data_IF_820269205508
#
_entry.id   IF_820269205508
#
_cell.length_a   1.000
_cell.length_b   1.000
_cell.length_c   1.000
_cell.angle_alpha   90.00
_cell.angle_beta   90.00
_cell.angle_gamma   90.00
#
_symmetry.space_group_name_H-M   'P 1'
#
loop_
_entity.id
_entity.type
_entity.pdbx_description
1 polymer ?
#
# COMPACT_ATOMS: atom_id res chain seq x y z
N UNK A 1 -2.27 17.77 25.00
CA UNK A 1 -1.75 16.42 25.05
C UNK A 1 -0.74 16.62 26.48
N UNK A 2 0.17 17.34 26.01
CA UNK A 2 1.05 17.39 27.57
C UNK A 2 0.14 17.60 28.60
N UNK A 3 -0.73 18.53 28.93
CA UNK A 3 -1.55 18.41 30.45
C UNK A 3 -2.18 17.87 30.75
N UNK A 4 -3.17 16.74 29.31
CA UNK A 4 -3.95 15.72 29.37
C UNK A 4 -3.22 14.36 29.75
N UNK A 5 -1.52 14.29 29.51
CA UNK A 5 -1.34 12.89 30.08
C UNK A 5 -0.27 13.19 31.23
N UNK A 6 -0.09 14.63 31.56
CA UNK A 6 0.24 15.15 33.19
C UNK A 6 -0.87 14.65 34.08
N UNK A 7 -2.14 14.87 33.81
CA UNK A 7 -3.48 14.69 34.40
C UNK A 7 -3.97 12.97 34.93
N UNK A 8 -3.23 12.07 34.25
CA UNK A 8 -3.31 10.94 34.26
C UNK A 8 -2.98 10.27 35.71
N UNK A 9 -1.55 10.89 36.30
CA UNK A 9 -1.50 10.40 37.28
C UNK A 9 -2.29 11.30 38.42
N UNK A 10 -3.19 10.73 39.16
CA UNK A 10 -4.17 11.15 40.40
C UNK A 10 -3.51 11.52 42.07
N UNK A 11 -3.68 12.16 42.69
CA UNK A 11 -3.79 12.09 44.22
C UNK A 11 -4.80 11.30 44.86
N UNK A 12 -4.75 10.40 45.36
CA UNK A 12 -5.53 9.45 45.67
C UNK A 12 -6.42 8.75 44.87
N UNK A 13 -7.88 9.06 44.60
CA UNK A 13 -8.54 8.34 43.77
C UNK A 13 -8.88 9.66 43.03
N UNK A 14 -8.95 10.57 43.08
CA UNK A 14 -9.23 11.83 42.42
C UNK A 14 -8.89 13.37 42.85
N UNK A 15 -8.19 13.96 42.71
CA UNK A 15 -8.70 15.15 42.89
C UNK A 15 -8.42 16.53 41.83
N UNK A 16 -9.37 17.47 42.39
CA UNK A 16 -9.91 18.74 41.44
C UNK A 16 -8.85 19.20 40.98
N UNK A 17 -7.39 19.40 41.28
CA UNK A 17 -6.73 20.00 41.12
C UNK A 17 -6.65 19.87 39.15
N UNK A 18 -6.88 18.78 38.41
CA UNK A 18 -7.06 18.54 37.19
C UNK A 18 -8.71 19.43 36.73
N UNK A 19 -9.11 19.61 37.49
CA UNK A 19 -10.07 20.01 37.05
C UNK A 19 -10.42 21.41 36.01
N UNK A 20 -9.27 21.87 36.25
CA UNK A 20 -8.71 23.30 35.40
C UNK A 20 -8.13 23.28 34.34
N UNK A 21 -7.60 22.16 33.72
CA UNK A 21 -7.17 21.49 32.79
C UNK A 21 -7.95 20.69 31.86
N UNK A 22 -8.72 20.47 32.45
CA UNK A 22 -9.65 19.80 31.59
C UNK A 22 -11.02 20.15 31.30
N UNK A 23 -11.20 21.41 31.61
CA UNK A 23 -12.15 22.68 31.53
C UNK A 23 -11.25 23.19 29.66
N UNK A 24 -10.29 22.69 29.64
CA UNK A 24 -9.70 23.64 28.09
C UNK A 24 -9.27 22.58 27.62
N UNK A 25 -8.52 21.01 27.60
CA UNK A 25 -8.04 20.37 27.19
C UNK A 25 -9.14 19.34 25.85
N UNK A 26 -10.50 19.19 26.73
CA UNK A 26 -12.01 18.62 26.35
C UNK A 26 -12.55 19.62 25.22
N UNK A 27 -13.28 20.53 25.55
CA UNK A 27 -13.40 21.60 24.58
C UNK A 27 -12.24 21.58 23.50
N UNK A 28 -11.16 22.09 23.77
CA UNK A 28 -10.03 22.56 22.55
C UNK A 28 -10.11 21.36 21.67
N UNK A 29 -10.45 20.20 22.32
CA UNK A 29 -9.51 18.51 21.30
C UNK A 29 -11.14 18.25 20.42
N UNK A 30 -12.24 18.40 21.13
CA UNK A 30 -13.50 18.41 20.47
C UNK A 30 -13.74 19.25 19.24
N UNK A 31 -13.35 20.44 19.51
CA UNK A 31 -13.69 21.52 18.47
C UNK A 31 -12.89 21.30 17.18
N UNK A 32 -11.65 21.20 17.77
CA UNK A 32 -10.23 21.16 16.82
C UNK A 32 -10.46 20.02 15.82
N UNK A 33 -11.52 18.63 16.33
CA UNK A 33 -11.49 16.96 15.89
C UNK A 33 -12.88 17.41 14.89
N UNK A 34 -13.80 18.25 15.41
CA UNK A 34 -14.55 18.49 14.51
C UNK A 34 -14.74 19.40 13.24
N UNK A 35 -13.82 20.31 13.65
CA UNK A 35 -13.42 21.09 12.54
C UNK A 35 -12.65 20.40 11.28
N UNK A 36 -11.33 19.44 11.97
CA UNK A 36 -11.02 18.79 10.92
C UNK A 36 -11.63 17.55 10.10
N UNK A 37 -12.05 17.03 11.35
CA UNK A 37 -13.57 16.56 10.56
C UNK A 37 -14.46 17.10 9.25
N UNK A 38 -14.81 18.23 9.27
CA UNK A 38 -15.71 18.60 8.74
C UNK A 38 -14.76 19.17 7.28
N UNK A 39 -13.81 19.49 7.24
CA UNK A 39 -12.52 20.02 6.45
C UNK A 39 -12.16 18.80 5.32
N UNK A 40 -12.36 17.41 6.26
CA UNK A 40 -11.84 16.21 5.64
C UNK A 40 -12.82 15.15 4.73
N UNK A 41 -14.30 15.68 5.01
CA UNK A 41 -15.63 15.55 4.59
C UNK A 41 -15.41 16.44 3.35
N UNK A 42 -15.62 17.34 3.76
CA UNK A 42 -15.56 18.36 2.07
C UNK A 42 -14.66 18.41 1.28
N UNK A 43 -13.47 17.65 1.72
CA UNK A 43 -11.59 17.17 0.51
C UNK A 43 -12.29 15.85 -0.24
N UNK A 44 -12.68 14.82 0.91
CA UNK A 44 -12.93 13.79 0.04
C UNK A 44 -14.26 13.97 -1.07
N UNK A 45 -15.52 14.40 -0.40
CA UNK A 45 -16.33 14.75 -1.23
C UNK A 45 -15.92 15.98 -2.50
N UNK A 46 -15.33 16.17 -2.71
CA UNK A 46 -15.05 17.43 -3.80
C UNK A 46 -13.12 16.68 -4.56
N UNK A 47 -12.88 15.67 -4.20
CA UNK A 47 -12.09 15.08 -4.53
C UNK A 47 -11.90 14.63 -6.36
N UNK A 48 -11.38 14.76 -7.12
CA UNK A 48 -11.33 14.42 -8.51
C UNK A 48 -10.22 13.61 -8.46
N UNK A 49 -10.59 12.06 -8.94
CA UNK A 49 -10.20 11.43 -9.26
C UNK A 49 -9.71 11.04 -11.09
N UNK A 50 -8.44 10.65 -11.23
CA UNK A 50 -8.33 10.90 -12.95
C UNK A 50 -7.39 9.35 -13.15
N UNK A 51 -8.34 8.29 -13.13
CA UNK A 51 -8.16 6.86 -13.36
C UNK A 51 -7.16 6.21 -14.37
N UNK A 52 -7.58 7.19 -15.67
CA UNK A 52 -6.79 6.90 -16.79
C UNK A 52 -5.40 7.07 -16.82
N UNK A 53 -4.93 8.29 -15.86
CA UNK A 53 -3.72 9.11 -15.23
C UNK A 53 -2.98 8.16 -14.15
N UNK A 54 -3.66 7.62 -13.37
CA UNK A 54 -3.08 6.80 -12.05
C UNK A 54 -2.81 5.25 -12.61
N UNK A 55 -3.56 4.76 -13.70
CA UNK A 55 -3.06 3.69 -14.43
C UNK A 55 -1.69 4.02 -15.11
N UNK A 56 -1.81 4.88 -16.02
CA UNK A 56 -0.43 5.77 -16.73
C UNK A 56 0.71 5.51 -15.83
N UNK A 57 0.59 5.88 -14.95
CA UNK A 57 1.54 5.97 -13.66
C UNK A 57 2.09 5.05 -13.54
N UNK A 58 1.61 3.81 -13.41
CA UNK A 58 1.28 2.46 -12.83
C UNK A 58 2.33 1.80 -13.58
N UNK A 59 2.02 2.12 -14.50
CA UNK A 59 2.84 1.63 -16.06
C UNK A 59 4.04 2.30 -16.57
N UNK A 60 3.86 3.58 -15.89
CA UNK A 60 5.47 4.02 -16.22
C UNK A 60 7.10 3.42 -16.27
N UNK A 61 6.67 2.30 -15.39
CA UNK A 61 8.01 1.35 -15.01
C UNK A 61 7.89 0.03 -15.85
N UNK A 62 6.85 0.36 -17.11
CA UNK A 62 6.66 -1.20 -17.56
C UNK A 62 6.72 -2.26 -17.08
N UNK A 63 5.59 -2.73 -15.73
CA UNK A 63 5.92 -3.72 -15.43
C UNK A 63 6.76 -4.37 -14.43
N UNK A 64 7.58 -3.31 -13.97
CA UNK A 64 8.92 -3.66 -13.23
C UNK A 64 8.50 -4.00 -11.97
N UNK A 65 7.26 -3.23 -11.46
CA UNK A 65 6.38 -2.84 -10.54
C UNK A 65 6.13 -4.41 -9.64
N UNK A 66 5.73 -5.47 -10.49
CA UNK A 66 6.05 -6.96 -10.46
C UNK A 66 7.29 -7.72 -10.24
N UNK A 67 8.48 -7.05 -10.49
CA UNK A 67 9.67 -8.15 -10.31
C UNK A 67 9.82 -8.67 -8.91
N UNK A 68 9.34 -8.11 -7.72
CA UNK A 68 9.29 -9.14 -6.59
C UNK A 68 8.40 -10.49 -6.70
N UNK A 69 6.94 -10.13 -7.08
CA UNK A 69 6.30 -11.28 -7.40
C UNK A 69 6.77 -12.09 -8.39
N UNK A 70 7.25 -11.54 -8.86
CA UNK A 70 7.86 -12.54 -10.67
C UNK A 70 9.39 -13.20 -9.38
N UNK A 71 10.15 -12.89 -8.58
CA UNK A 71 11.17 -13.29 -7.63
C UNK A 71 10.26 -14.27 -7.20
N UNK A 72 9.66 -14.38 -6.38
CA UNK A 72 8.78 -15.12 -5.42
C UNK A 72 8.16 -16.02 -5.77
N UNK A 73 7.57 -16.42 -7.20
CA UNK A 73 7.04 -17.74 -7.87
C UNK A 73 8.38 -18.15 -8.52
N UNK A 74 9.51 -17.47 -8.87
CA UNK A 74 10.52 -18.27 -9.05
C UNK A 74 10.89 -18.99 -7.89
N UNK A 75 11.06 -18.78 -7.17
CA UNK A 75 11.69 -19.43 -5.58
C UNK A 75 10.58 -20.63 -5.57
N UNK A 76 9.63 -20.35 -5.42
CA UNK A 76 8.55 -21.28 -5.17
C UNK A 76 8.72 -22.94 -6.51
N UNK A 77 9.74 -22.82 -7.00
CA UNK A 77 9.61 -23.55 -8.50
C UNK A 77 11.47 -24.48 -8.08
N UNK A 78 11.59 -24.13 -6.91
CA UNK A 78 12.96 -24.86 -6.79
C UNK A 78 14.07 -24.42 -6.96
N UNK A 79 14.25 -22.63 -7.17
CA UNK A 79 15.40 -21.93 -7.38
C UNK A 79 15.64 -21.49 -6.12
N UNK A 80 16.71 -21.43 -5.62
CA UNK A 80 17.32 -20.26 -4.25
C UNK A 80 17.07 -18.97 -4.78
N UNK A 81 16.38 -18.12 -3.20
CA UNK A 81 15.89 -16.81 -3.15
C UNK A 81 17.29 -16.08 -4.07
N UNK A 82 18.23 -16.23 -3.81
CA UNK A 82 19.50 -15.60 -4.52
C UNK A 82 19.58 -15.39 -6.11
N UNK A 83 19.30 -16.90 -6.17
CA UNK A 83 19.53 -17.16 -7.78
C UNK A 83 17.95 -16.18 -8.38
N UNK A 84 16.92 -16.67 -8.02
CA UNK A 84 15.66 -15.82 -8.65
C UNK A 84 15.85 -14.36 -8.34
N UNK A 85 16.18 -13.93 -7.58
CA UNK A 85 17.08 -12.12 -7.48
C UNK A 85 17.60 -12.31 -8.15
N UNK A 86 18.98 -12.83 -8.56
CA UNK A 86 19.95 -12.02 -9.68
C UNK A 86 19.21 -11.91 -11.00
N UNK A 87 18.47 -13.42 -11.36
CA UNK A 87 18.25 -13.60 -12.33
C UNK A 87 16.74 -12.00 -13.02
N UNK A 88 15.55 -11.92 -11.99
CA UNK A 88 15.08 -10.99 -12.21
C UNK A 88 15.32 -9.26 -11.93
N UNK A 89 16.81 -9.38 -11.25
CA UNK A 89 17.77 -8.18 -11.58
C UNK A 89 17.94 -7.80 -12.72
N UNK A 90 18.47 -8.80 -13.74
CA UNK A 90 19.13 -8.71 -14.51
C UNK A 90 17.98 -8.71 -15.55
N UNK A 91 17.04 -9.36 -15.70
CA UNK A 91 15.92 -8.62 -16.54
C UNK A 91 15.51 -7.38 -16.16
N UNK A 92 15.12 -7.13 -14.97
CA UNK A 92 14.81 -4.91 -14.23
C UNK A 92 15.75 -4.58 -14.96
N UNK A 93 17.10 -4.80 -15.54
CA UNK A 93 18.44 -3.88 -15.53
C UNK A 93 18.38 -3.78 -17.02
N UNK A 94 17.95 -4.87 -17.51
CA UNK A 94 17.76 -4.69 -19.18
C UNK A 94 16.42 -3.79 -19.64
N UNK A 95 15.34 -4.27 -19.66
CA UNK A 95 14.07 -3.40 -19.30
C UNK A 95 14.06 -2.10 -19.41
N UNK A 96 14.86 -1.24 -18.29
CA UNK A 96 15.36 -0.20 -18.25
C UNK A 96 16.31 0.29 -18.67
N UNK A 97 17.47 -0.31 -18.75
CA UNK A 97 18.23 0.49 -20.04
C UNK A 97 17.66 0.39 -21.46
N UNK A 98 16.80 -0.88 -21.81
CA UNK A 98 16.68 -0.87 -23.48
C UNK A 98 15.01 -0.27 -23.20
N UNK A 99 14.31 -0.07 -22.13
CA UNK A 99 13.04 0.65 -22.33
C UNK A 99 12.37 -0.33 -23.10
N UNK A 100 12.42 -1.58 -21.92
CA UNK A 100 11.29 -2.58 -22.62
C UNK A 100 9.83 -2.81 -21.35
N UNK A 101 9.31 -3.93 -21.90
CA UNK A 101 8.12 -4.08 -21.17
C UNK A 101 8.84 -5.22 -20.47
N UNK A 102 8.48 -5.44 -19.07
CA UNK A 102 9.04 -6.47 -18.22
C UNK A 102 8.58 -7.99 -18.57
N UNK A 103 7.20 -7.77 -19.13
CA UNK A 103 5.86 -8.85 -19.17
C UNK A 103 6.96 -9.76 -20.45
N UNK A 104 6.45 -9.10 -21.42
CA UNK A 104 7.26 -9.43 -22.93
C UNK A 104 8.38 -10.23 -22.91
N UNK A 105 9.48 -9.44 -22.61
CA UNK A 105 10.75 -10.05 -22.09
C UNK A 105 10.89 -11.21 -21.32
N UNK A 106 9.87 -11.12 -20.23
CA UNK A 106 10.03 -12.54 -19.54
C UNK A 106 8.92 -13.42 -20.33
N UNK A 107 8.14 -13.33 -21.19
CA UNK A 107 7.47 -14.24 -21.58
C UNK A 107 7.93 -15.09 -23.34
N UNK A 108 9.01 -14.12 -23.43
CA UNK A 108 10.03 -14.53 -24.35
C UNK A 108 11.21 -15.78 -23.88
N UNK A 109 11.00 -15.81 -22.77
CA UNK A 109 12.47 -16.27 -22.33
C UNK A 109 11.96 -17.70 -22.18
N UNK A 110 12.73 -18.76 -22.90
CA UNK A 110 11.94 -20.32 -22.79
C UNK A 110 12.07 -20.98 -21.47
N UNK A 111 13.31 -20.26 -20.79
CA UNK A 111 13.75 -20.96 -19.23
C UNK A 111 12.89 -20.75 -18.38
N UNK A 112 12.22 -19.17 -18.06
CA UNK A 112 11.44 -18.85 -17.48
C UNK A 112 10.32 -19.63 -17.62
N UNK A 113 9.93 -19.21 -18.94
CA UNK A 113 8.44 -20.42 -19.51
C UNK A 113 8.36 -21.87 -18.82
N UNK A 114 9.64 -22.62 -18.92
CA UNK A 114 9.45 -23.88 -18.54
C UNK A 114 8.85 -24.08 -17.00
N UNK A 115 9.52 -22.78 -16.48
CA UNK A 115 8.74 -22.68 -14.82
C UNK A 115 7.70 -22.50 -14.62
N UNK A 116 7.19 -21.52 -15.17
CA UNK A 116 6.27 -20.87 -14.88
C UNK A 116 5.35 -20.56 -15.91
N UNK A 117 3.98 -21.20 -15.95
CA UNK A 117 3.18 -21.69 -17.11
C UNK A 117 2.63 -19.82 -17.65
N UNK A 118 2.46 -19.67 -18.75
CA UNK A 118 1.61 -18.42 -19.55
C UNK A 118 0.54 -17.95 -18.38
N UNK A 119 -0.48 -19.42 -18.33
CA UNK A 119 -1.35 -18.83 -17.40
C UNK A 119 -0.91 -17.91 -16.02
N UNK A 120 -0.22 -18.27 -14.85
CA UNK A 120 0.83 -17.91 -14.26
C UNK A 120 1.27 -16.44 -13.98
N UNK A 121 2.08 -16.46 -15.17
CA UNK A 121 2.68 -15.16 -15.87
C UNK A 121 1.76 -14.23 -15.91
N UNK A 122 0.52 -14.13 -16.45
CA UNK A 122 -0.58 -13.20 -16.59
C UNK A 122 -0.91 -12.84 -15.26
N UNK A 123 -1.30 -13.79 -14.35
CA UNK A 123 -1.54 -13.31 -12.44
C UNK A 123 -0.37 -12.64 -12.44
N UNK A 124 0.70 -13.09 -12.43
CA UNK A 124 1.41 -12.05 -11.84
C UNK A 124 1.51 -10.68 -12.01
N UNK A 125 1.31 -10.25 -13.63
CA UNK A 125 1.27 -9.15 -13.91
C UNK A 125 0.17 -8.37 -13.63
N UNK A 126 -0.65 -9.00 -13.14
CA UNK A 126 -2.27 -8.64 -12.51
C UNK A 126 -2.29 -7.70 -11.46
N UNK A 127 -2.95 -6.39 -11.46
CA UNK A 127 -3.57 -5.87 -9.86
C UNK A 127 -4.49 -6.72 -9.34
N UNK A 128 -5.53 -7.69 -9.90
CA UNK A 128 -6.41 -8.34 -9.00
C UNK A 128 -5.88 -8.88 -8.11
N UNK A 129 -4.50 -9.24 -7.98
CA UNK A 129 -4.51 -9.82 -6.54
C UNK A 129 -4.15 -8.85 -5.46
N UNK A 130 -3.76 -7.87 -5.50
CA UNK A 130 -3.76 -7.08 -4.63
C UNK A 130 -5.18 -6.27 -4.19
N UNK A 131 -6.28 -6.20 -5.64
CA UNK A 131 -7.71 -5.84 -5.04
C UNK A 131 -8.71 -7.04 -4.36
N UNK A 132 -7.81 -8.03 -4.20
CA UNK A 132 -8.25 -9.40 -3.72
C UNK A 132 -9.52 -9.36 -2.02
N UNK A 133 -8.95 -8.57 -1.18
CA UNK A 133 -9.29 -8.14 -0.08
C UNK A 133 -10.18 -7.28 0.19
N UNK A 134 -10.59 -5.76 -1.02
CA UNK A 134 -10.99 -4.27 -0.86
C UNK A 134 -12.22 -4.83 -0.67
N UNK A 135 -13.14 -5.26 -1.29
CA UNK A 135 -14.40 -5.65 -0.89
C UNK A 135 -14.91 -6.23 0.65
N UNK A 136 -13.91 -6.99 1.15
CA UNK A 136 -13.94 -7.49 2.60
C UNK A 136 -13.80 -5.99 3.38
N UNK A 137 -12.84 -5.54 3.20
CA UNK A 137 -11.94 -4.31 4.27
C UNK A 137 -13.52 -3.43 4.36
N UNK A 138 -14.15 -3.72 2.93
CA UNK A 138 -15.69 -2.19 2.88
C UNK A 138 -16.35 -2.74 3.58
N UNK A 139 -16.96 -4.05 3.16
CA UNK A 139 -18.32 -4.87 4.06
C UNK A 139 -17.75 -4.84 5.81
N UNK A 140 -16.70 -4.75 5.97
CA UNK A 140 -16.68 -4.17 7.75
C UNK A 140 -16.92 -3.13 7.98
N UNK A 141 -16.12 -2.24 7.40
CA UNK A 141 -16.71 -0.55 7.80
C UNK A 141 -18.27 -0.06 7.47
N UNK A 142 -18.65 -0.63 6.38
CA UNK A 142 -19.69 0.14 5.65
C UNK A 142 -20.69 -1.02 5.89
N UNK A 143 -21.40 -1.15 6.99
CA UNK A 143 -22.81 -2.27 7.27
C UNK A 143 -23.83 -1.29 6.56
#
# INVERSE_FOLDING_TARGET
VVPALENIALWHERDISHSSVERNIGPDANITLDFALVRLTNLLDNMIVYPKKMLQNLNITKGLIFSQELMLELTKTGLSREKSYRMVQNYAKKCFAENLDLFNVIQSDKYIMSKIPSKKLKTIFSFSKHFKNVNLIFRRVFK
#
